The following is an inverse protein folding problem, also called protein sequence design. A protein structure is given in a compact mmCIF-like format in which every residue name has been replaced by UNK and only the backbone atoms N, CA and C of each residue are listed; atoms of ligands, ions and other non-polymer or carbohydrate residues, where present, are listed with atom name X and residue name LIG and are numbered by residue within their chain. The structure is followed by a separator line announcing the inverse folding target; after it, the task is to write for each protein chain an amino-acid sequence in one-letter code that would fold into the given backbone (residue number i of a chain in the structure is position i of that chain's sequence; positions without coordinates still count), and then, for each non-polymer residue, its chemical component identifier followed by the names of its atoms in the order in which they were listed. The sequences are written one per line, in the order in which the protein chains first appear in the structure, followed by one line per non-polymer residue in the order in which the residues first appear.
data_IF_198389478138
#
_entry.id   IF_198389478138
#
_cell.length_a   1.000
_cell.length_b   1.000
_cell.length_c   1.000
_cell.angle_alpha   90.00
_cell.angle_beta   90.00
_cell.angle_gamma   90.00
#
_symmetry.space_group_name_H-M   'P 1'
#
loop_
_entity.id
_entity.type
_entity.pdbx_description
1 polymer ?
#
# COMPACT_ATOMS: atom_id res chain seq x y z
N UNK A 1 16.03 -0.77 10.33
CA UNK A 1 16.44 -1.02 8.67
C UNK A 1 15.40 -2.30 8.20
N UNK A 2 15.22 -3.28 9.10
CA UNK A 2 14.80 -4.80 8.38
C UNK A 2 13.21 -3.96 8.53
N UNK A 3 12.84 -3.23 9.21
CA UNK A 3 11.31 -2.94 9.68
C UNK A 3 10.74 -2.29 8.33
N UNK A 4 11.34 -1.35 7.73
CA UNK A 4 10.89 -0.91 6.04
C UNK A 4 10.90 -1.68 5.31
N UNK A 5 11.42 -2.83 4.71
CA UNK A 5 11.46 -4.12 4.23
C UNK A 5 10.46 -4.84 4.70
N UNK A 6 10.11 -4.80 5.78
CA UNK A 6 8.83 -5.99 6.35
C UNK A 6 7.75 -5.08 5.60
N UNK A 7 7.59 -3.91 6.41
CA UNK A 7 6.37 -3.25 6.03
C UNK A 7 6.03 -3.14 4.74
N UNK A 8 7.01 -2.42 3.84
CA UNK A 8 6.83 -2.58 2.37
C UNK A 8 6.85 -3.85 1.94
N UNK A 9 6.79 -5.01 1.97
CA UNK A 9 6.77 -6.32 2.23
C UNK A 9 5.17 -6.64 2.09
N UNK A 10 4.80 -5.88 3.51
CA UNK A 10 3.36 -6.58 3.59
C UNK A 10 2.35 -5.31 3.25
N UNK A 11 2.61 -4.64 2.80
CA UNK A 11 1.83 -3.13 2.00
C UNK A 11 1.77 -3.97 0.55
N UNK A 12 3.35 -4.49 -0.16
CA UNK A 12 2.84 -5.14 -1.53
C UNK A 12 2.04 -6.01 -1.46
N UNK A 13 1.99 -7.26 -0.72
CA UNK A 13 1.27 -7.97 -0.88
C UNK A 13 -0.17 -7.69 -0.29
N UNK A 14 -0.46 -7.15 0.26
CA UNK A 14 -2.02 -6.64 0.38
C UNK A 14 -2.49 -6.20 -0.77
N UNK A 15 -1.55 -5.38 -1.44
CA UNK A 15 -1.90 -5.04 -2.62
C UNK A 15 -1.98 -6.04 -4.13
N UNK A 16 -1.30 -6.70 -3.88
CA UNK A 16 -1.35 -7.66 -4.83
C UNK A 16 -2.78 -8.78 -4.30
N UNK A 17 -2.51 -9.14 -3.04
CA UNK A 17 -3.90 -9.67 -3.14
C UNK A 17 -5.28 -9.42 -3.89
N UNK A 18 -5.41 -8.07 -3.86
CA UNK A 18 -6.43 -6.78 -4.25
C UNK A 18 -6.29 -7.27 -6.26
N UNK A 19 -4.88 -7.05 -6.79
CA UNK A 19 -5.20 -6.68 -7.96
C UNK A 19 -4.74 -7.92 -8.72
N UNK A 20 -4.23 -8.75 -8.05
CA UNK A 20 -3.99 -10.35 -8.22
C UNK A 20 -2.72 -10.25 -9.06
N UNK A 21 -2.29 -9.35 -9.08
CA UNK A 21 -0.65 -8.96 -10.09
C UNK A 21 0.31 -8.50 -9.19
N UNK A 22 1.74 -9.15 -9.38
CA UNK A 22 2.83 -8.19 -8.60
C UNK A 22 2.89 -6.97 -8.76
N UNK A 23 3.41 -7.48 -10.31
CA UNK A 23 3.43 -5.96 -11.10
C UNK A 23 3.06 -4.68 -10.84
N UNK A 24 1.89 -4.84 -10.56
CA UNK A 24 0.46 -3.90 -11.20
C UNK A 24 0.86 -3.48 -9.68
N UNK A 25 0.87 -4.38 -8.59
CA UNK A 25 1.13 -3.49 -7.02
C UNK A 25 2.09 -2.97 -6.88
N UNK A 26 3.70 -3.14 -7.33
CA UNK A 26 4.98 -2.59 -7.35
C UNK A 26 4.81 -1.33 -7.81
N UNK A 27 3.93 -1.54 -9.08
CA UNK A 27 3.80 0.14 -9.59
C UNK A 27 3.21 0.73 -8.97
N UNK A 28 1.68 0.48 -8.34
CA UNK A 28 1.17 1.59 -7.61
C UNK A 28 1.76 1.42 -5.85
N UNK A 29 2.92 0.50 -5.50
CA UNK A 29 3.09 0.74 -4.48
C UNK A 29 4.34 2.49 -4.73
N UNK A 30 5.08 2.05 -5.56
CA UNK A 30 5.93 3.22 -5.97
C UNK A 30 5.35 4.32 -6.86
N UNK A 31 4.36 4.47 -6.88
CA UNK A 31 3.68 5.59 -8.32
C UNK A 31 2.38 5.86 -7.98
N UNK A 32 1.88 5.62 -7.58
CA UNK A 32 0.29 5.78 -7.02
C UNK A 32 0.18 6.82 -5.89
N UNK A 33 0.16 8.41 -6.15
CA UNK A 33 0.13 9.42 -5.12
C UNK A 33 -1.36 9.09 -5.23
N UNK A 34 -2.18 8.84 -3.77
CA UNK A 34 -2.71 8.30 -2.54
C UNK A 34 -3.59 9.51 -2.64
N UNK A 35 -5.16 10.27 -2.56
CA UNK A 35 -5.45 11.45 -2.29
C UNK A 35 -5.67 11.83 -0.96
N UNK A 36 -6.17 10.45 -0.22
CA UNK A 36 -6.50 10.49 1.16
C UNK A 36 -5.13 10.57 2.22
N UNK A 37 -4.26 10.81 1.37
CA UNK A 37 -2.76 10.87 2.31
C UNK A 37 -1.80 12.41 1.70
N UNK A 38 -2.98 13.07 1.11
CA UNK A 38 -1.58 14.33 0.85
C UNK A 38 -1.07 13.47 -0.67
N UNK A 39 -1.58 13.22 -1.38
CA UNK A 39 -0.97 12.54 -2.77
C UNK A 39 0.43 12.08 -2.25
N UNK A 40 0.76 11.58 -1.22
CA UNK A 40 1.83 10.64 -1.18
C UNK A 40 1.46 9.03 -1.68
N UNK A 41 2.46 8.52 -1.93
CA UNK A 41 2.74 7.22 -2.07
C UNK A 41 2.82 6.31 -1.35
N UNK A 42 2.30 4.92 -1.42
CA UNK A 42 2.44 3.61 -0.13
C UNK A 42 3.76 3.83 0.15
N UNK A 43 5.26 4.09 -0.80
CA UNK A 43 6.40 3.97 -0.27
C UNK A 43 6.88 5.19 0.70
N UNK A 44 6.11 6.50 0.08
CA UNK A 44 6.37 7.42 1.06
C UNK A 44 6.30 7.10 2.48
N UNK A 45 4.95 6.66 2.24
CA UNK A 45 4.29 6.32 3.87
C UNK A 45 4.90 5.69 4.65
N UNK A 46 5.36 4.73 4.09
CA UNK A 46 6.02 3.77 4.81
C UNK A 46 7.54 4.06 5.34
N UNK A 47 8.08 4.85 4.51
CA UNK A 47 9.11 5.74 4.65
C UNK A 47 8.86 6.59 6.43
N UNK A 48 7.71 7.02 5.95
CA UNK A 48 7.40 8.14 7.42
C UNK A 48 6.70 6.88 8.40
N UNK A 49 7.04 5.98 8.49
CA UNK A 49 6.59 4.88 9.74
C UNK A 49 4.94 4.83 9.61
N UNK A 50 4.41 4.71 8.32
CA UNK A 50 3.01 5.05 8.68
C UNK A 50 2.11 3.81 7.22
N UNK A 51 3.16 2.38 7.57
CA UNK A 51 2.50 1.62 7.12
C UNK A 51 1.29 0.89 7.94
N UNK A 52 0.92 1.31 8.61
CA UNK A 52 -0.04 0.53 8.98
C UNK A 52 -1.76 1.33 8.87
N UNK A 53 -1.20 2.56 8.58
CA UNK A 53 -2.10 3.64 7.51
C UNK A 53 -2.33 2.88 6.69
N UNK A 54 -1.63 2.62 5.27
CA UNK A 54 -1.49 2.34 4.39
C UNK A 54 -2.16 0.95 4.16
N UNK A 55 -1.67 0.12 5.14
CA UNK A 55 -2.75 -1.00 5.01
C UNK A 55 -3.81 -1.20 5.56
N UNK A 56 -4.56 -0.50 6.11
CA UNK A 56 -5.73 -0.21 6.89
C UNK A 56 -6.56 0.42 5.30
N UNK A 57 -6.03 1.45 4.62
CA UNK A 57 -6.29 1.94 3.25
C UNK A 57 -6.71 1.13 2.48
N UNK A 58 -5.81 -0.13 2.33
CA UNK A 58 -5.82 -0.87 1.09
C UNK A 58 -6.63 -2.14 1.72
N UNK A 59 -7.34 -2.21 2.91
CA UNK A 59 -8.09 -3.29 3.35
C UNK A 59 -9.69 -2.05 3.42
N UNK A 60 -9.93 -1.76 3.67
CA UNK A 60 -10.85 -0.10 2.95
C UNK A 60 -11.51 -0.43 1.77
N UNK A 61 -9.92 -0.67 0.84
CA UNK A 61 -10.35 -0.51 -0.50
C UNK A 61 -11.13 -2.16 -0.38
N UNK A 62 -10.63 -3.14 0.01
CA UNK A 62 -11.07 -4.51 -0.46
C UNK A 62 -12.67 -4.50 0.22
N UNK A 63 -12.86 -3.92 1.15
CA UNK A 63 -14.21 -3.93 1.67
C UNK A 63 -14.87 -3.14 0.95
N UNK A 64 -14.45 -2.23 0.28
CA UNK A 64 -15.28 -1.13 -0.43
C UNK A 64 -15.54 -1.60 -1.87
N UNK A 65 -14.68 -2.41 -2.29
CA UNK A 65 -15.43 -3.60 -3.62
C UNK A 65 -16.09 -4.27 -3.05
N UNK A 66 -16.24 -5.12 -2.04
CA UNK A 66 -17.73 -6.08 -1.38
C UNK A 66 -19.02 -5.49 -1.37
N UNK A 67 -19.01 -3.80 -0.91
CA UNK A 67 -19.82 -3.59 -0.57
C UNK A 67 -20.57 -3.16 -2.31
#
# INVERSE_FOLDING_TARGET
MQRFLRDALRVIRAATDISSDVTKALFWYRNEPLQVFNYKTAEQLVSESRADDVLRYVSSLEAGAAG
#
